data_IF_452120459927
#
_entry.id   IF_452120459927
#
_cell.length_a   1.000
_cell.length_b   1.000
_cell.length_c   1.000
_cell.angle_alpha   90.00
_cell.angle_beta   90.00
_cell.angle_gamma   90.00
#
_symmetry.space_group_name_H-M   'P 1'
#
loop_
_entity.id
_entity.type
_entity.pdbx_description
1 polymer ?
#
# COMPACT_ATOMS: atom_id res chain seq x y z
N UNK A 1 31.63 8.43 12.10
CA UNK A 1 29.95 9.14 12.63
C UNK A 1 30.00 8.34 13.98
N UNK A 2 29.95 8.64 15.21
CA UNK A 2 29.99 8.13 15.92
C UNK A 2 28.30 8.14 16.70
N UNK A 3 27.57 8.86 16.43
CA UNK A 3 26.86 9.48 16.95
C UNK A 3 25.29 9.35 16.00
N UNK A 4 25.18 9.07 14.65
CA UNK A 4 23.74 8.94 14.11
C UNK A 4 22.63 7.98 14.32
N UNK A 5 21.67 8.23 15.32
CA UNK A 5 20.65 7.11 15.71
C UNK A 5 20.23 6.58 14.31
N UNK A 6 20.43 6.51 13.53
CA UNK A 6 20.52 5.49 12.18
C UNK A 6 19.20 4.84 12.25
N UNK A 7 19.35 3.23 12.59
CA UNK A 7 18.23 2.61 13.40
C UNK A 7 17.05 3.14 13.83
N UNK A 8 16.83 4.37 15.06
CA UNK A 8 15.95 4.72 14.86
C UNK A 8 15.43 6.11 14.47
N UNK A 9 15.82 6.68 13.37
CA UNK A 9 15.58 7.31 12.00
C UNK A 9 15.01 6.73 11.24
N UNK A 10 15.56 5.31 10.79
CA UNK A 10 14.62 4.59 10.04
C UNK A 10 13.70 4.18 10.34
N UNK A 11 13.51 3.76 11.65
CA UNK A 11 12.05 3.65 12.32
C UNK A 11 11.17 4.54 12.13
N UNK A 12 11.51 5.50 12.73
CA UNK A 12 10.47 7.20 12.67
C UNK A 12 10.18 7.91 11.67
N UNK A 13 11.06 7.33 10.10
CA UNK A 13 10.29 7.40 8.93
C UNK A 13 10.22 6.39 8.19
N UNK A 14 9.76 5.51 8.71
CA UNK A 14 8.88 4.11 7.67
C UNK A 14 10.02 3.90 6.86
N UNK A 15 11.45 4.07 6.93
CA UNK A 15 12.33 3.26 5.69
C UNK A 15 13.21 2.72 6.12
N UNK A 16 13.42 1.63 4.70
CA UNK A 16 13.90 0.37 5.44
C UNK A 16 15.41 0.46 5.14
N UNK A 17 16.19 -0.20 6.04
CA UNK A 17 17.93 0.52 6.14
C UNK A 17 18.82 0.47 4.51
N UNK A 18 19.32 0.61 4.71
CA UNK A 18 19.89 0.65 3.24
C UNK A 18 20.84 -0.94 2.59
N UNK A 19 20.66 -1.99 3.62
CA UNK A 19 21.22 -3.48 2.82
C UNK A 19 19.33 -4.00 2.53
N UNK A 20 17.96 -3.63 3.82
CA UNK A 20 16.92 -3.80 2.94
C UNK A 20 16.88 -3.29 1.84
N UNK A 21 17.20 -2.06 1.59
CA UNK A 21 16.73 -1.60 0.26
C UNK A 21 17.47 -2.15 -0.76
N UNK A 22 18.63 -2.20 -0.93
CA UNK A 22 19.48 -3.17 -1.79
C UNK A 22 19.11 -4.27 -1.83
N UNK A 23 18.72 -5.13 -0.94
CA UNK A 23 18.10 -6.56 -1.12
C UNK A 23 16.67 -6.18 -2.15
N UNK A 24 15.56 -5.44 -1.52
CA UNK A 24 14.51 -5.05 -2.12
C UNK A 24 14.84 -4.76 -3.65
N UNK A 25 15.61 -4.21 -4.11
CA UNK A 25 16.08 -3.57 -5.13
C UNK A 25 16.41 -4.73 -5.96
N UNK A 26 17.45 -5.35 -5.53
CA UNK A 26 18.03 -6.38 -6.05
C UNK A 26 16.79 -8.32 -6.30
N UNK A 27 15.33 -8.11 -5.77
CA UNK A 27 14.66 -8.62 -5.87
C UNK A 27 14.00 -8.52 -7.34
N UNK A 28 13.39 -6.99 -6.92
CA UNK A 28 13.26 -6.36 -8.42
C UNK A 28 13.48 -7.02 -9.57
N UNK A 29 14.45 -5.97 -9.84
CA UNK A 29 15.10 -6.45 -10.92
C UNK A 29 15.98 -7.98 -11.06
N UNK A 30 15.72 -8.75 -10.55
CA UNK A 30 15.87 -10.39 -11.06
C UNK A 30 14.75 -10.69 -11.40
N UNK A 31 13.92 -10.49 -10.73
CA UNK A 31 11.99 -10.78 -11.88
C UNK A 31 11.87 -10.09 -13.00
N UNK A 32 12.28 -9.01 -12.87
CA UNK A 32 12.35 -8.42 -14.54
C UNK A 32 12.84 -8.51 -15.48
N UNK A 33 14.15 -9.28 -14.99
CA UNK A 33 15.41 -9.66 -16.02
C UNK A 33 14.87 -11.19 -16.28
N UNK A 34 14.44 -12.00 -15.62
CA UNK A 34 13.92 -13.48 -15.53
C UNK A 34 12.31 -13.35 -16.62
N UNK A 35 11.64 -12.81 -15.99
CA UNK A 35 10.31 -12.41 -17.02
C UNK A 35 10.78 -11.81 -18.27
N UNK A 36 11.58 -10.92 -18.78
CA UNK A 36 12.19 -10.49 -20.02
C UNK A 36 13.06 -11.74 -20.85
N UNK A 37 12.81 -13.26 -19.92
CA UNK A 37 13.65 -14.11 -21.16
C UNK A 37 14.93 -13.96 -21.12
N UNK A 38 15.99 -12.66 -20.49
CA UNK A 38 17.02 -11.93 -20.93
C UNK A 38 17.66 -13.13 -19.75
N UNK A 39 17.52 -13.78 -19.07
CA UNK A 39 18.40 -14.30 -18.38
C UNK A 39 19.29 -15.65 -18.61
N UNK A 40 20.36 -15.64 -18.76
CA UNK A 40 21.34 -16.44 -19.49
C UNK A 40 22.11 -17.38 -18.06
N UNK A 41 21.06 -18.38 -17.40
CA UNK A 41 21.56 -19.28 -16.77
C UNK A 41 22.89 -19.97 -16.86
N UNK A 42 24.18 -19.55 -17.01
CA UNK A 42 25.14 -20.21 -16.70
C UNK A 42 25.92 -20.04 -15.78
N UNK A 43 25.97 -21.41 -14.52
CA UNK A 43 26.89 -21.06 -13.42
C UNK A 43 25.97 -20.45 -12.07
N UNK A 44 26.73 -20.47 -11.34
CA UNK A 44 26.17 -20.20 -9.82
C UNK A 44 25.68 -18.91 -10.15
N UNK A 45 24.38 -18.52 -9.43
CA UNK A 45 23.86 -17.22 -9.34
C UNK A 45 24.84 -15.93 -8.91
N UNK A 46 24.89 -15.10 -9.54
CA UNK A 46 25.90 -13.75 -8.75
C UNK A 46 25.34 -12.49 -8.64
N UNK A 47 25.77 -11.86 -7.85
CA UNK A 47 24.78 -9.84 -7.79
C UNK A 47 23.61 -10.36 -7.25
N UNK A 48 22.57 -9.59 -8.17
CA UNK A 48 20.97 -9.48 -7.98
C UNK A 48 20.79 -10.91 -8.03
N UNK A 49 20.89 -12.00 -8.88
CA UNK A 49 20.38 -13.33 -8.28
C UNK A 49 20.87 -13.80 -7.33
N UNK A 50 22.07 -13.88 -7.02
CA UNK A 50 22.27 -14.70 -5.33
C UNK A 50 21.92 -13.89 -4.56
N UNK A 51 21.38 -12.58 -4.39
CA UNK A 51 21.05 -11.68 -3.43
C UNK A 51 18.87 -12.07 -3.88
N UNK A 52 18.29 -12.41 -4.49
CA UNK A 52 17.27 -12.61 -4.51
C UNK A 52 16.64 -14.00 -4.31
N UNK A 53 17.63 -15.08 -4.82
CA UNK A 53 17.56 -16.28 -4.33
C UNK A 53 17.64 -17.07 -2.77
N UNK A 54 18.72 -15.87 -1.92
CA UNK A 54 18.69 -16.16 -1.02
C UNK A 54 17.04 -15.55 -0.08
N UNK A 55 16.46 -14.42 -0.76
CA UNK A 55 15.33 -13.91 -0.12
C UNK A 55 13.68 -14.69 -0.61
N UNK A 56 14.08 -15.65 -1.27
CA UNK A 56 12.87 -16.78 -1.98
C UNK A 56 12.38 -17.00 -0.79
N UNK A 57 12.84 -17.30 0.72
CA UNK A 57 12.74 -17.82 1.93
C UNK A 57 11.68 -16.70 2.29
N UNK A 58 11.60 -15.54 2.21
CA UNK A 58 10.83 -14.36 2.78
C UNK A 58 9.70 -14.12 1.43
N UNK A 59 9.68 -14.24 0.67
CA UNK A 59 9.07 -13.50 -0.54
C UNK A 59 8.90 -14.67 -1.42
N UNK A 60 7.77 -15.20 -1.65
CA UNK A 60 7.82 -16.46 -2.59
C UNK A 60 8.05 -16.24 -4.20
N UNK A 61 9.53 -15.74 -4.56
CA UNK A 61 9.84 -14.70 -5.91
C UNK A 61 9.44 -16.23 -7.41
N UNK A 62 9.58 -17.13 -6.72
CA UNK A 62 9.37 -18.21 -8.04
C UNK A 62 8.19 -18.20 -8.64
N UNK A 63 7.18 -18.09 -7.96
CA UNK A 63 5.35 -18.05 -8.18
C UNK A 63 5.03 -16.66 -9.04
N UNK A 64 5.68 -15.66 -8.59
CA UNK A 64 5.75 -14.19 -8.86
C UNK A 64 5.87 -13.97 -10.44
N UNK A 65 5.35 -14.68 -11.45
CA UNK A 65 5.17 -14.58 -12.87
C UNK A 65 4.76 -13.51 -13.37
N UNK A 66 5.63 -11.77 -14.05
CA UNK A 66 5.00 -10.52 -14.67
C UNK A 66 4.28 -11.30 -15.35
N UNK A 67 2.84 -10.74 -15.99
CA UNK A 67 2.07 -10.67 -16.90
C UNK A 67 2.04 -9.37 -18.17
N UNK A 68 3.37 -9.03 -18.49
CA UNK A 68 3.41 -7.81 -19.25
C UNK A 68 3.88 -8.54 -20.87
N UNK A 69 2.44 -8.77 -21.57
CA UNK A 69 2.78 -9.14 -22.83
C UNK A 69 3.47 -7.54 -23.86
N UNK A 70 4.34 -7.97 -25.40
CA UNK A 70 4.43 -7.03 -26.01
C UNK A 70 2.87 -5.91 -26.29
N UNK A 71 3.38 -4.89 -26.91
CA UNK A 71 2.37 -4.12 -26.92
C UNK A 71 1.58 -3.92 -28.06
N UNK A 72 0.10 -4.58 -28.02
CA UNK A 72 -0.15 -4.59 -29.21
C UNK A 72 -1.31 -3.81 -29.52
N UNK A 73 -1.66 -2.99 -30.85
CA UNK A 73 -2.15 -2.12 -30.84
C UNK A 73 -3.60 -3.03 -32.00
N UNK A 74 -4.77 -2.52 -31.53
CA UNK A 74 -6.04 -2.94 -31.78
C UNK A 74 -7.08 -2.20 -32.47
N UNK A 75 -6.76 -1.81 -33.85
CA UNK A 75 -7.03 -0.48 -34.62
C UNK A 75 -8.76 -0.75 -34.99
N UNK A 76 -9.32 -2.01 -34.97
CA UNK A 76 -10.64 -1.78 -35.07
C UNK A 76 -11.12 -3.16 -34.34
N UNK A 77 -12.23 -2.56 -33.96
CA UNK A 77 -12.85 -3.00 -32.56
C UNK A 77 -14.27 -3.57 -33.27
N UNK A 78 -15.08 -4.89 -33.09
CA UNK A 78 -16.52 -5.43 -33.16
C UNK A 78 -17.14 -4.62 -32.51
N UNK A 79 -16.83 -4.65 -31.49
CA UNK A 79 -17.82 -4.45 -30.08
C UNK A 79 -17.60 -2.82 -29.55
N UNK A 80 -18.85 -2.25 -29.50
CA UNK A 80 -18.78 -0.80 -29.20
C UNK A 80 -19.00 -1.32 -26.93
N UNK A 81 -18.74 0.14 -26.51
CA UNK A 81 -18.87 0.52 -25.07
C UNK A 81 -19.17 2.05 -25.17
N UNK A 82 -20.38 1.95 -23.94
CA UNK A 82 -21.53 2.77 -23.76
C UNK A 82 -21.11 3.43 -22.30
N UNK A 83 -20.74 4.72 -22.02
CA UNK A 83 -21.01 5.20 -20.44
C UNK A 83 -22.01 6.08 -20.03
N UNK A 84 -23.56 5.26 -20.12
CA UNK A 84 -24.57 5.90 -19.55
C UNK A 84 -24.50 6.82 -18.31
N UNK A 85 -24.84 7.89 -17.55
CA UNK A 85 -24.68 8.76 -16.84
C UNK A 85 -26.05 7.91 -15.62
N UNK A 86 -25.35 8.69 -14.48
CA UNK A 86 -26.29 7.82 -13.13
C UNK A 86 -27.75 8.31 -13.27
N UNK A 87 -28.39 9.73 -14.07
CA UNK A 87 -29.49 9.73 -14.36
C UNK A 87 -30.27 8.97 -15.68
N UNK A 88 -29.03 8.72 -16.12
CA UNK A 88 -30.53 7.63 -17.20
C UNK A 88 -30.55 6.47 -16.80
N UNK A 89 -29.51 5.77 -15.72
CA UNK A 89 -30.14 4.54 -15.29
C UNK A 89 -31.06 4.77 -14.59
N UNK A 90 -31.15 6.04 -14.00
CA UNK A 90 -32.92 6.05 -12.91
C UNK A 90 -33.76 6.57 -13.81
N UNK A 91 -34.10 7.30 -15.33
CA UNK A 91 -34.84 7.55 -16.19
C UNK A 91 -35.54 6.45 -17.24
N UNK A 92 -34.31 5.64 -17.33
CA UNK A 92 -34.58 4.92 -18.14
C UNK A 92 -35.31 3.55 -17.92
N UNK A 93 -36.27 3.11 -17.63
CA UNK A 93 -37.05 1.72 -17.13
C UNK A 93 -36.84 0.16 -18.14
N UNK A 94 -36.03 0.77 -18.66
CA UNK A 94 -35.59 -0.67 -20.01
C UNK A 94 -34.69 -0.26 -20.75
N UNK A 95 -33.50 -0.17 -20.23
CA UNK A 95 -32.01 0.38 -20.67
C UNK A 95 -31.43 -0.67 -22.07
N UNK A 96 -31.96 -2.01 -21.67
CA UNK A 96 -31.79 -2.98 -22.89
C UNK A 96 -33.43 -3.13 -23.16
N UNK A 97 -33.00 -3.77 -25.06
CA UNK A 97 -33.74 -3.56 -26.11
C UNK A 97 -34.77 -5.37 -25.58
N UNK A 98 -35.77 -5.53 -25.67
CA UNK A 98 -36.62 -6.87 -25.10
C UNK A 98 -35.65 -7.70 -26.43
N UNK A 99 -35.67 -9.08 -25.98
CA UNK A 99 -34.77 -10.26 -26.64
C UNK A 99 -33.41 -10.16 -26.59
N UNK A 100 -32.73 -9.14 -25.59
CA UNK A 100 -31.02 -9.09 -25.44
C UNK A 100 -30.77 -9.97 -24.27
N UNK A 101 -29.67 -10.50 -24.11
CA UNK A 101 -29.12 -10.93 -23.56
C UNK A 101 -28.10 -10.06 -22.36
N UNK A 102 -28.61 -9.96 -21.10
CA UNK A 102 -27.94 -8.89 -20.11
C UNK A 102 -27.20 -9.75 -19.47
N UNK A 103 -25.90 -9.61 -19.28
CA UNK A 103 -24.74 -10.28 -18.31
C UNK A 103 -24.05 -9.24 -17.51
N UNK A 104 -24.02 -9.45 -16.15
CA UNK A 104 -23.39 -8.19 -15.05
C UNK A 104 -21.92 -8.60 -14.67
N UNK A 105 -21.11 -8.35 -14.64
CA UNK A 105 -19.71 -8.53 -13.78
C UNK A 105 -19.42 -7.38 -13.01
N UNK A 106 -18.59 -8.57 -11.63
CA UNK A 106 -17.73 -7.20 -10.34
C UNK A 106 -16.72 -8.10 -10.08
N UNK A 107 -16.10 -7.06 -9.27
CA UNK A 107 -14.50 -7.55 -9.06
C UNK A 107 -14.10 -7.12 -7.76
N UNK A 108 -14.45 -8.10 -6.85
CA UNK A 108 -14.33 -7.59 -4.76
C UNK A 108 -13.27 -7.81 -4.47
N UNK A 109 -12.83 -7.12 -3.07
CA UNK A 109 -11.80 -7.75 -2.38
C UNK A 109 -11.72 -7.97 -0.94
N UNK A 110 -11.76 -9.07 0.11
CA UNK A 110 -12.10 -8.78 1.27
C UNK A 110 -11.18 -8.40 2.11
N UNK A 111 -11.14 -7.43 3.04
CA UNK A 111 -10.09 -7.13 3.98
C UNK A 111 -8.58 -7.84 3.86
N UNK A 112 -7.95 -7.44 3.04
CA UNK A 112 -6.87 -8.25 2.97
C UNK A 112 -6.48 -9.62 2.80
N UNK A 113 -7.33 -10.75 2.36
CA UNK A 113 -7.18 -11.56 2.43
C UNK A 113 -7.33 -12.03 0.65
N UNK A 114 -8.50 -12.46 -0.48
CA UNK A 114 -8.61 -12.63 -1.12
C UNK A 114 -9.01 -11.75 -2.37
N UNK A 115 -8.96 -11.96 -3.67
CA UNK A 115 -9.53 -10.98 -4.84
C UNK A 115 -10.36 -12.08 -5.16
N UNK A 116 -12.19 -11.81 -5.27
CA UNK A 116 -12.84 -12.64 -6.39
C UNK A 116 -13.74 -12.14 -7.17
N UNK A 117 -14.19 -12.99 -8.39
CA UNK A 117 -14.72 -12.56 -9.45
C UNK A 117 -16.25 -12.89 -9.57
N UNK A 118 -17.23 -11.48 -9.63
CA UNK A 118 -19.07 -12.26 -9.71
C UNK A 118 -19.04 -12.24 -10.87
N UNK A 119 -19.94 -13.14 -11.66
CA UNK A 119 -21.22 -12.95 -12.95
C UNK A 119 -22.16 -13.51 -12.64
N UNK A 120 -23.21 -12.54 -13.03
CA UNK A 120 -24.81 -13.01 -13.17
C UNK A 120 -25.48 -12.65 -14.37
N UNK A 121 -25.92 -13.42 -15.56
CA UNK A 121 -26.80 -13.42 -16.19
C UNK A 121 -28.44 -13.33 -15.98
N UNK A 122 -29.14 -11.65 -16.49
CA UNK A 122 -30.00 -11.87 -15.86
C UNK A 122 -31.11 -12.64 -15.95
N UNK A 123 -31.43 -13.15 -17.71
CA UNK A 123 -31.91 -13.75 -18.35
C UNK A 123 -32.55 -15.14 -18.20
N UNK A 124 -31.30 -15.67 -17.45
CA UNK A 124 -31.16 -17.59 -16.88
C UNK A 124 -31.03 -17.50 -15.69
N UNK A 125 -30.90 -16.02 -15.05
CA UNK A 125 -30.53 -16.51 -13.56
C UNK A 125 -29.16 -17.25 -13.28
N UNK A 126 -28.31 -17.74 -14.05
CA UNK A 126 -27.39 -18.23 -14.15
C UNK A 126 -25.97 -17.33 -13.35
N UNK A 127 -25.46 -17.59 -12.42
CA UNK A 127 -24.54 -16.98 -11.93
C UNK A 127 -23.51 -18.02 -11.40
N UNK A 128 -21.94 -17.37 -11.42
CA UNK A 128 -20.94 -17.89 -10.85
C UNK A 128 -20.08 -16.77 -10.24
N UNK A 129 -19.34 -17.33 -9.68
CA UNK A 129 -17.94 -16.61 -8.49
C UNK A 129 -16.53 -17.39 -8.49
N UNK A 130 -15.94 -16.72 -8.94
CA UNK A 130 -14.59 -16.86 -8.57
C UNK A 130 -13.24 -16.44 -7.71
N UNK A 131 -12.78 -17.13 -7.01
CA UNK A 131 -11.91 -17.03 -5.84
C UNK A 131 -10.27 -16.91 -6.88
N UNK A 132 -9.94 -15.56 -6.70
CA UNK A 132 -8.19 -15.27 -7.55
C UNK A 132 -7.58 -15.21 -6.40
N UNK A 133 -7.71 -15.48 -5.72
CA UNK A 133 -6.20 -16.01 -4.37
C UNK A 133 -6.30 -14.68 -3.93
N UNK A 134 -5.07 -14.25 -3.40
CA UNK A 134 -4.19 -12.80 -2.64
C UNK A 134 -3.44 -12.09 -3.79
N UNK A 135 -3.01 -12.98 -4.84
CA UNK A 135 -1.86 -11.90 -5.54
C UNK A 135 -2.63 -10.79 -6.56
N UNK A 136 -3.89 -11.17 -7.10
CA UNK A 136 -4.38 -10.44 -7.78
C UNK A 136 -4.57 -8.85 -7.78
N UNK A 137 -5.59 -7.89 -8.66
CA UNK A 137 -5.76 -6.74 -8.16
C UNK A 137 -7.06 -6.69 -8.51
N UNK A 138 -8.03 -5.55 -7.86
CA UNK A 138 -9.42 -5.84 -8.07
C UNK A 138 -9.96 -5.00 -9.66
N UNK A 139 -8.33 -4.67 -10.12
CA UNK A 139 -9.10 -4.29 -11.47
C UNK A 139 -8.74 -5.58 -12.36
N UNK A 140 -7.68 -6.65 -12.24
CA UNK A 140 -7.71 -7.74 -12.92
C UNK A 140 -9.13 -9.01 -12.42
N UNK A 141 -9.47 -8.58 -11.39
CA UNK A 141 -10.92 -9.40 -11.04
C UNK A 141 -11.87 -8.84 -12.08
N UNK A 142 -11.98 -7.39 -12.40
CA UNK A 142 -12.86 -6.86 -13.05
C UNK A 142 -13.08 -7.60 -14.55
N UNK A 143 -12.19 -7.69 -14.94
CA UNK A 143 -11.42 -7.82 -16.32
C UNK A 143 -11.68 -9.13 -16.71
N UNK A 144 -10.75 -9.84 -15.31
CA UNK A 144 -11.30 -11.29 -15.87
C UNK A 144 -12.89 -11.74 -15.51
N UNK A 145 -13.60 -11.03 -14.65
CA UNK A 145 -15.44 -11.26 -15.05
C UNK A 145 -15.60 -10.99 -16.38
N UNK A 146 -15.10 -9.89 -16.86
CA UNK A 146 -15.77 -9.67 -18.27
C UNK A 146 -14.75 -10.82 -19.29
N UNK A 147 -14.20 -11.29 -19.36
CA UNK A 147 -13.38 -12.55 -19.82
C UNK A 147 -14.10 -13.49 -19.87
N UNK A 148 -14.21 -14.18 -18.46
CA UNK A 148 -14.88 -15.54 -18.26
C UNK A 148 -16.55 -15.19 -18.45
N UNK A 149 -17.21 -14.22 -18.82
CA UNK A 149 -18.27 -13.78 -19.31
C UNK A 149 -18.50 -14.29 -20.90
N UNK A 150 -17.44 -13.89 -21.65
CA UNK A 150 -17.19 -13.76 -22.96
C UNK A 150 -16.86 -15.27 -23.27
N UNK A 151 -16.34 -15.80 -22.50
CA UNK A 151 -16.20 -17.51 -22.64
C UNK A 151 -17.48 -18.04 -22.56
N UNK A 152 -18.71 -18.28 -21.64
CA UNK A 152 -18.98 -18.90 -21.11
C UNK A 152 -20.21 -19.35 -22.52
N UNK A 153 -20.27 -20.56 -22.48
CA UNK A 153 -20.95 -21.50 -23.44
C UNK A 153 -22.63 -20.92 -23.11
N UNK A 154 -22.99 -20.70 -22.35
CA UNK A 154 -24.54 -20.25 -22.71
C UNK A 154 -24.86 -18.72 -22.69
N UNK A 155 -23.69 -17.65 -22.76
CA UNK A 155 -23.21 -16.68 -23.87
C UNK A 155 -23.02 -16.92 -25.28
N UNK A 156 -21.73 -17.56 -25.30
CA UNK A 156 -21.16 -17.80 -26.83
C UNK A 156 -22.39 -18.77 -27.39
N UNK A 157 -23.53 -19.44 -27.09
CA UNK A 157 -24.17 -20.06 -27.65
C UNK A 157 -25.87 -19.50 -27.95
N UNK A 158 -26.25 -18.55 -27.14
CA UNK A 158 -27.49 -17.56 -26.77
C UNK A 158 -27.80 -17.45 -28.55
N UNK A 159 -29.71 -17.39 -27.83
CA UNK A 159 -30.69 -16.71 -29.15
C UNK A 159 -30.44 -15.56 -29.59
N UNK A 160 -30.01 -14.75 -28.33
CA UNK A 160 -30.35 -13.47 -28.55
C UNK A 160 -29.48 -12.51 -29.57
N UNK A 161 -29.49 -11.72 -30.41
CA UNK A 161 -28.65 -11.23 -31.49
C UNK A 161 -27.43 -10.02 -30.51
N UNK A 162 -28.26 -9.63 -29.92
CA UNK A 162 -27.89 -8.14 -28.87
C UNK A 162 -26.83 -8.93 -27.74
N UNK A 163 -26.11 -9.13 -27.01
CA UNK A 163 -25.29 -9.22 -25.90
C UNK A 163 -25.16 -7.87 -25.19
N UNK A 164 -25.45 -7.52 -23.52
CA UNK A 164 -24.75 -6.74 -23.11
C UNK A 164 -24.00 -7.55 -21.89
N UNK A 165 -22.87 -6.61 -21.95
CA UNK A 165 -21.83 -6.76 -20.49
C UNK A 165 -21.83 -5.64 -20.01
N UNK A 166 -22.38 -5.74 -18.54
CA UNK A 166 -22.58 -4.28 -17.39
C UNK A 166 -21.27 -4.69 -16.60
N UNK A 167 -20.69 -3.93 -16.35
CA UNK A 167 -19.49 -3.60 -15.20
C UNK A 167 -19.48 -2.51 -14.54
N UNK A 168 -19.57 -1.82 -13.10
CA UNK A 168 -19.77 -0.75 -12.28
C UNK A 168 -17.78 -0.14 -12.80
N UNK A 169 -16.95 -1.15 -13.03
CA UNK A 169 -15.31 -1.05 -13.04
C UNK A 169 -15.05 0.08 -14.58
N UNK A 170 -15.48 1.63 -14.51
CA UNK A 170 -14.64 1.78 -15.67
C UNK A 170 -13.14 1.62 -16.14
N UNK A 171 -12.44 2.07 -15.12
CA UNK A 171 -11.44 1.41 -15.38
C UNK A 171 -11.30 -0.09 -16.01
N UNK A 172 -11.54 -1.28 -15.86
CA UNK A 172 -11.82 -2.43 -16.63
C UNK A 172 -12.38 -2.18 -17.81
N UNK A 173 -13.38 -1.55 -18.35
CA UNK A 173 -14.38 -1.15 -19.61
C UNK A 173 -13.52 -0.15 -20.27
N UNK A 174 -13.17 0.68 -20.15
CA UNK A 174 -11.78 1.86 -20.69
C UNK A 174 -10.61 0.63 -20.81
N UNK A 175 -9.87 -0.18 -20.04
CA UNK A 175 -8.90 -1.13 -20.22
C UNK A 175 -9.16 -1.86 -21.86
N UNK A 176 -10.26 -2.34 -21.48
CA UNK A 176 -10.44 -3.65 -22.83
C UNK A 176 -10.77 -2.71 -24.03
N UNK A 177 -11.04 -1.29 -23.78
CA UNK A 177 -11.32 -0.65 -24.94
C UNK A 177 -10.37 0.14 -25.89
N UNK A 178 -9.69 0.15 -24.85
CA UNK A 178 -8.27 0.85 -25.40
C UNK A 178 -7.37 0.12 -26.78
N UNK A 179 -7.52 0.82 -27.41
CA UNK A 179 -6.36 0.06 -28.71
C UNK A 179 -5.10 -0.47 -28.50
N UNK A 180 -4.59 -0.05 -26.95
CA UNK A 180 -3.03 -0.21 -26.79
C UNK A 180 -2.76 -0.91 -25.22
N UNK A 181 -2.63 -1.68 -24.87
CA UNK A 181 -2.80 -2.48 -23.84
C UNK A 181 -1.05 -3.60 -23.62
N UNK A 182 -0.35 -3.62 -22.35
CA UNK A 182 0.42 -4.36 -22.17
C UNK A 182 0.44 -5.41 -21.58
N UNK A 183 -1.02 -5.25 -20.67
CA UNK A 183 -1.45 -6.48 -19.52
C UNK A 183 -2.18 -7.65 -20.75
N UNK A 184 -1.31 -9.31 -20.52
CA UNK A 184 -2.12 -10.25 -21.30
C UNK A 184 -3.44 -10.66 -20.76
N UNK A 185 -3.89 -10.47 -19.63
CA UNK A 185 -5.84 -10.42 -19.27
C UNK A 185 -6.20 -9.49 -20.22
N UNK A 186 -5.61 -8.07 -20.28
CA UNK A 186 -6.39 -7.27 -21.16
C UNK A 186 -6.57 -7.97 -22.54
N UNK A 187 -5.35 -8.25 -23.29
CA UNK A 187 -5.17 -9.07 -24.36
C UNK A 187 -6.35 -9.75 -24.81
N UNK A 188 -6.39 -11.13 -23.68
CA UNK A 188 -6.97 -12.10 -23.59
C UNK A 188 -8.44 -11.64 -23.81
N UNK A 189 -9.17 -10.93 -22.72
CA UNK A 189 -10.31 -10.11 -22.39
C UNK A 189 -10.59 -9.64 -24.01
N UNK A 190 -10.04 -8.49 -24.53
CA UNK A 190 -10.60 -7.99 -25.69
C UNK A 190 -10.42 -9.16 -27.07
N UNK A 191 -9.61 -10.15 -26.83
CA UNK A 191 -9.81 -11.14 -28.20
C UNK A 191 -11.32 -12.39 -28.05
N UNK A 192 -11.32 -12.43 -26.93
CA UNK A 192 -12.50 -12.53 -26.49
C UNK A 192 -13.67 -12.23 -27.17
N UNK A 193 -13.95 -10.75 -26.60
CA UNK A 193 -14.77 -9.97 -26.59
C UNK A 193 -15.07 -10.26 -28.49
N UNK A 194 -14.01 -10.24 -29.45
CA UNK A 194 -13.91 -9.69 -30.47
C UNK A 194 -14.55 -10.76 -31.60
N UNK A 195 -14.17 -12.27 -30.58
CA UNK A 195 -14.59 -13.41 -30.93
C UNK A 195 -16.10 -13.30 -30.83
N UNK A 196 -16.63 -12.86 -29.65
CA UNK A 196 -17.94 -12.75 -29.28
C UNK A 196 -18.64 -12.57 -30.38
N UNK A 197 -18.21 -10.75 -30.48
CA UNK A 197 -18.73 -9.97 -31.58
C UNK A 197 -18.75 -9.92 -32.95
N UNK A 198 -17.99 -11.53 -33.30
CA UNK A 198 -18.07 -12.23 -34.42
C UNK A 198 -19.55 -12.63 -35.26
N UNK A 199 -19.87 -13.04 -33.82
CA UNK A 199 -21.43 -14.00 -34.17
C UNK A 199 -22.97 -12.94 -33.51
N UNK A 200 -22.18 -12.14 -32.93
CA UNK A 200 -23.36 -11.26 -32.41
C UNK A 200 -23.24 -9.67 -31.97
N UNK A 201 -23.87 -9.11 -32.00
CA UNK A 201 -23.74 -7.57 -31.21
C UNK A 201 -23.46 -7.46 -30.13
N UNK A 202 -22.15 -7.18 -29.61
CA UNK A 202 -21.58 -7.31 -27.83
C UNK A 202 -21.68 -5.48 -27.73
N UNK A 203 -22.05 -5.23 -26.52
CA UNK A 203 -22.02 -4.10 -26.53
C UNK A 203 -21.61 -4.18 -24.63
N UNK A 204 -20.40 -3.53 -24.29
CA UNK A 204 -20.11 -2.98 -23.22
C UNK A 204 -20.57 -2.18 -22.59
N UNK A 205 -21.01 -2.42 -21.27
CA UNK A 205 -22.23 -1.16 -20.67
C UNK A 205 -21.38 -0.74 -19.07
N UNK A 206 -21.33 0.53 -19.05
CA UNK A 206 -21.35 1.36 -17.62
C UNK A 206 -22.37 1.06 -16.61
N UNK A 207 -22.54 0.25 -15.62
CA UNK A 207 -23.69 0.44 -14.52
C UNK A 207 -23.03 1.02 -13.26
N UNK A 208 -24.09 1.88 -12.63
CA UNK A 208 -23.72 2.61 -11.62
C UNK A 208 -23.49 1.68 -10.69
N UNK A 209 -22.22 1.40 -9.80
CA UNK A 209 -22.05 0.73 -8.49
C UNK A 209 -22.58 1.54 -7.17
N UNK A 210 -23.32 0.30 -6.50
CA UNK A 210 -24.37 0.47 -5.16
C UNK A 210 -25.27 1.43 -5.56
N UNK A 211 -25.95 1.39 -6.50
CA UNK A 211 -27.30 2.11 -6.51
C UNK A 211 -28.55 1.80 -6.68
N UNK A 212 -28.50 0.53 -6.56
CA UNK A 212 -30.06 -0.53 -6.18
C UNK A 212 -30.37 -1.34 -7.77
N UNK A 213 -29.19 -1.02 -8.84
CA UNK A 213 -29.70 -2.17 -9.78
C UNK A 213 -29.36 -3.83 -9.71
N UNK A 214 -30.44 -4.70 -9.91
CA UNK A 214 -30.54 -5.69 -8.80
C UNK A 214 -29.30 -6.48 -9.33
N UNK A 215 -29.09 -6.94 -11.12
CA UNK A 215 -27.95 -8.13 -11.66
C UNK A 215 -26.73 -6.89 -11.35
N UNK A 216 -26.22 -5.99 -11.00
CA UNK A 216 -25.35 -4.91 -10.76
C UNK A 216 -24.71 -6.04 -9.08
N UNK A 217 -25.93 -5.47 -8.34
CA UNK A 217 -26.08 -6.45 -6.69
C UNK A 217 -25.94 -7.48 -6.71
N UNK A 218 -26.22 -8.21 -7.56
CA UNK A 218 -26.27 -9.46 -7.79
C UNK A 218 -24.58 -9.89 -7.79
N UNK A 219 -23.97 -9.52 -9.04
CA UNK A 219 -22.55 -9.53 -8.97
C UNK A 219 -21.59 -9.12 -8.13
N UNK A 220 -21.99 -7.97 -7.12
CA UNK A 220 -21.13 -7.80 -6.41
C UNK A 220 -21.37 -8.70 -5.09
N UNK A 221 -22.47 -9.63 -4.66
CA UNK A 221 -22.31 -10.63 -3.76
C UNK A 221 -21.50 -11.37 -4.19
N UNK A 222 -21.54 -12.01 -5.59
CA UNK A 222 -20.74 -13.20 -5.75
C UNK A 222 -19.34 -13.27 -6.25
N UNK A 223 -19.19 -11.71 -6.30
CA UNK A 223 -17.36 -11.31 -6.72
C UNK A 223 -17.23 -11.63 -5.30
N UNK A 224 -17.62 -11.14 -4.26
CA UNK A 224 -17.19 -11.09 -2.05
C UNK A 224 -17.54 -12.12 -2.16
N UNK A 225 -18.25 -13.32 -2.02
CA UNK A 225 -18.50 -14.79 -2.27
C UNK A 225 -17.15 -15.37 -2.41
N UNK A 226 -16.68 -14.98 -3.86
CA UNK A 226 -14.86 -15.97 -4.11
C UNK A 226 -14.15 -15.06 -3.46
N UNK A 227 -14.24 -13.73 -3.20
CA UNK A 227 -13.04 -12.80 -2.45
C UNK A 227 -13.13 -13.20 -1.04
N UNK A 228 -14.30 -14.00 -0.25
CA UNK A 228 -14.38 -14.98 1.10
C UNK A 228 -13.70 -16.06 1.45
N UNK A 229 -13.30 -16.96 -0.12
CA UNK A 229 -12.62 -18.22 -0.15
C UNK A 229 -11.16 -18.29 -0.67
N UNK A 230 -10.60 -19.35 -0.11
CA UNK A 230 -9.17 -19.54 -1.07
C UNK A 230 -9.29 -20.17 -2.37
N UNK A 231 -8.04 -19.55 -3.30
CA UNK A 231 -8.59 -20.13 -4.36
C UNK A 231 -8.32 -21.52 -4.54
N UNK A 232 -8.99 -22.16 -5.56
CA UNK A 232 -8.71 -23.55 -6.06
C UNK A 232 -7.33 -24.04 -7.02
N UNK A 233 -6.57 -24.27 -6.25
CA UNK A 233 -5.26 -25.05 -7.21
C UNK A 233 -3.78 -23.76 -6.89
N UNK A 234 -2.91 -24.12 -7.57
CA UNK A 234 -1.67 -23.20 -7.30
C UNK A 234 -1.70 -21.83 -7.08
N UNK A 235 -1.39 -21.02 -6.50
CA UNK A 235 -1.08 -19.32 -6.68
C UNK A 235 0.15 -19.14 -7.31
N UNK A 236 0.17 -17.99 -8.11
CA UNK A 236 -1.28 -17.41 -8.22
C UNK A 236 -1.86 -17.61 -9.60
N UNK A 237 -3.18 -17.45 -9.62
CA UNK A 237 -3.91 -17.99 -10.84
C UNK A 237 -3.90 -17.12 -12.25
N UNK A 238 -3.82 -15.53 -11.52
CA UNK A 238 -3.61 -14.78 -12.34
C UNK A 238 -2.26 -14.17 -13.02
N UNK A 239 -1.50 -13.76 -13.71
CA UNK A 239 -0.14 -13.24 -13.71
C UNK A 239 -0.01 -11.63 -12.61
N UNK A 240 1.22 -11.74 -12.18
CA UNK A 240 0.86 -10.65 -11.29
C UNK A 240 1.55 -9.03 -11.87
N UNK A 241 1.18 -8.02 -11.59
CA UNK A 241 1.61 -7.31 -11.96
C UNK A 241 2.85 -6.57 -11.37
N UNK A 242 3.50 -5.62 -12.40
CA UNK A 242 4.84 -5.30 -11.65
C UNK A 242 4.38 -4.30 -10.08
N UNK A 243 3.34 -3.96 -10.69
CA UNK A 243 2.89 -2.98 -9.09
C UNK A 243 2.24 -3.68 -7.73
N UNK A 244 1.97 -4.95 -8.14
CA UNK A 244 1.19 -5.65 -7.25
C UNK A 244 2.71 -6.39 -6.86
N UNK A 245 4.01 -6.60 -7.33
CA UNK A 245 5.28 -6.94 -7.14
C UNK A 245 5.27 -6.19 -5.96
N UNK A 246 5.95 -5.13 -6.63
CA UNK A 246 6.77 -3.28 -6.18
C UNK A 246 5.75 -3.78 -4.78
N UNK A 247 4.54 -3.78 -4.33
CA UNK A 247 3.86 -3.53 -3.04
C UNK A 247 4.00 -4.58 -2.37
N UNK A 248 4.19 -6.20 -2.75
CA UNK A 248 4.51 -6.76 -1.70
C UNK A 248 6.01 -6.91 -1.25
N UNK A 249 7.14 -6.34 -2.27
CA UNK A 249 8.63 -6.30 -1.90
C UNK A 249 8.50 -4.94 -0.92
N UNK A 250 7.61 -3.99 -0.75
CA UNK A 250 7.87 -2.90 0.11
C UNK A 250 6.73 -3.36 0.92
N UNK A 251 6.09 -4.06 1.28
CA UNK A 251 5.83 -4.78 2.75
C UNK A 251 6.39 -5.83 3.12
N UNK A 252 7.54 -6.80 2.47
CA UNK A 252 8.74 -7.01 2.89
C UNK A 252 9.66 -6.21 3.75
N UNK A 253 10.04 -5.38 3.23
CA UNK A 253 10.77 -4.49 3.45
C UNK A 253 10.14 -3.89 4.79
N UNK A 254 9.11 -3.51 4.86
CA UNK A 254 8.68 -2.64 6.11
C UNK A 254 8.70 -3.32 7.36
N UNK A 255 8.44 -5.14 6.90
CA UNK A 255 8.07 -6.01 8.05
C UNK A 255 9.98 -6.13 8.28
N UNK A 256 10.88 -6.32 8.18
CA UNK A 256 12.37 -6.71 8.09
C UNK A 256 12.71 -5.10 8.34
N UNK A 257 12.35 -4.03 8.67
CA UNK A 257 12.38 -2.90 9.04
C UNK A 257 11.90 -3.11 11.11
N UNK A 258 10.94 -3.29 11.30
CA UNK A 258 9.69 -3.76 12.08
C UNK A 258 11.17 -4.60 13.09
N UNK A 259 10.93 -6.05 12.31
CA UNK A 259 12.34 -7.15 13.10
C UNK A 259 13.62 -6.76 13.24
N UNK A 260 14.16 -6.05 12.47
CA UNK A 260 15.42 -5.43 12.71
C UNK A 260 15.40 -4.45 14.11
N UNK A 261 14.44 -3.86 14.23
CA UNK A 261 14.30 -2.48 15.39
C UNK A 261 14.13 -3.07 16.93
N UNK A 262 13.39 -4.60 17.25
CA UNK A 262 13.38 -5.35 17.86
C UNK A 262 14.58 -6.26 17.98
N UNK A 263 15.39 -6.19 17.67
CA UNK A 263 16.14 -7.01 17.37
C UNK A 263 17.83 -6.58 18.01
N UNK A 264 17.35 -4.96 17.32
CA UNK A 264 18.31 -3.96 17.98
C UNK A 264 18.43 -3.58 19.60
N UNK A 265 19.81 -3.32 19.98
CA UNK A 265 20.17 -3.82 21.29
C UNK A 265 20.66 -2.36 21.74
N UNK A 266 21.17 -1.33 21.01
CA UNK A 266 21.20 0.36 20.57
C UNK A 266 20.24 1.00 20.88
N UNK A 267 20.03 2.27 20.90
CA UNK A 267 19.17 3.22 20.71
C UNK A 267 18.05 3.01 22.00
N UNK A 268 18.89 2.92 22.95
CA UNK A 268 17.62 2.60 24.21
C UNK A 268 16.87 3.78 24.63
N UNK A 269 16.75 4.89 24.12
CA UNK A 269 16.02 6.19 24.56
C UNK A 269 15.16 5.83 23.26
N UNK A 270 15.09 5.68 22.49
CA UNK A 270 14.38 5.87 21.44
C UNK A 270 13.30 4.23 21.06
N UNK A 271 14.12 3.51 21.68
CA UNK A 271 13.08 2.05 22.45
C UNK A 271 11.95 2.69 23.10
N UNK A 272 12.48 3.56 24.31
CA UNK A 272 11.07 4.20 25.01
C UNK A 272 10.13 4.69 24.64
N UNK A 273 10.47 5.11 23.30
CA UNK A 273 8.74 5.67 22.81
C UNK A 273 8.79 4.96 21.51
N UNK A 274 9.41 3.80 20.92
CA UNK A 274 8.98 2.95 19.75
C UNK A 274 9.00 1.79 19.77
N UNK A 275 7.88 1.06 19.22
CA UNK A 275 7.79 -0.25 19.60
C UNK A 275 7.86 -0.67 17.86
N UNK A 276 8.19 -0.17 17.05
CA UNK A 276 8.39 -0.47 15.91
C UNK A 276 8.13 0.66 14.95
N UNK A 277 8.02 0.65 13.44
CA UNK A 277 7.74 1.33 12.50
C UNK A 277 6.29 1.82 12.36
N UNK A 278 5.74 2.72 12.76
CA UNK A 278 4.29 3.36 12.53
C UNK A 278 4.08 4.32 11.80
N UNK A 279 2.98 3.72 10.53
CA UNK A 279 2.72 4.92 9.41
C UNK A 279 1.83 6.34 9.38
N UNK A 280 1.50 6.18 10.80
CA UNK A 280 0.81 7.19 11.19
C UNK A 280 1.17 8.15 12.12
N UNK A 281 2.34 7.98 13.04
CA UNK A 281 3.41 8.59 13.28
C UNK A 281 4.85 9.31 12.35
N UNK A 282 4.62 8.26 11.81
CA UNK A 282 6.11 8.63 10.57
C UNK A 282 4.93 10.19 9.71
N UNK A 283 3.70 9.85 9.26
CA UNK A 283 3.03 11.04 8.71
C UNK A 283 2.67 12.28 9.90
N UNK A 284 2.61 12.01 10.80
CA UNK A 284 2.10 12.89 11.85
C UNK A 284 3.85 13.56 11.77
N UNK A 285 5.03 12.96 11.53
CA UNK A 285 6.14 13.54 11.82
C UNK A 285 6.75 14.68 10.41
N UNK A 286 6.34 13.62 9.66
CA UNK A 286 6.38 14.42 8.03
C UNK A 286 5.95 15.72 7.89
N UNK A 287 4.82 15.61 8.38
CA UNK A 287 3.49 16.96 8.74
C UNK A 287 4.03 18.26 9.35
N UNK A 288 5.17 17.68 10.07
CA UNK A 288 5.67 18.78 11.39
C UNK A 288 6.22 19.84 10.20
N UNK A 289 6.73 21.34 10.44
CA UNK A 289 7.47 22.08 9.83
C UNK A 289 9.01 21.75 10.42
N UNK A 290 10.24 22.42 9.77
CA UNK A 290 11.59 21.27 9.89
C UNK A 290 12.43 21.69 11.66
N UNK A 291 11.58 22.88 12.03
CA UNK A 291 11.98 23.25 13.36
C UNK A 291 11.32 22.15 14.61
N UNK A 292 10.08 22.01 14.18
CA UNK A 292 9.07 21.11 15.18
C UNK A 292 10.13 19.56 14.88
N UNK A 293 10.44 19.11 13.56
CA UNK A 293 10.41 17.97 13.05
C UNK A 293 11.94 17.65 14.15
N UNK A 294 12.27 18.15 13.98
CA UNK A 294 14.08 18.18 14.33
C UNK A 294 14.28 18.45 16.12
N UNK A 295 13.19 19.07 16.57
CA UNK A 295 13.30 18.60 18.25
C UNK A 295 12.38 17.56 18.82
N UNK A 296 11.13 16.83 17.69
CA UNK A 296 10.62 16.04 17.81
C UNK A 296 11.64 14.60 17.91
N UNK A 297 12.19 14.36 16.93
CA UNK A 297 13.70 13.69 16.38
C UNK A 297 14.66 13.70 17.38
N UNK A 298 14.92 15.09 17.90
CA UNK A 298 16.22 14.75 19.16
C UNK A 298 15.44 14.24 20.24
N UNK A 299 14.33 14.80 20.41
CA UNK A 299 13.86 14.15 21.89
C UNK A 299 13.52 12.60 22.09
N UNK A 300 12.81 12.33 21.04
CA UNK A 300 12.45 10.99 20.58
C UNK A 300 13.84 9.96 20.51
N UNK A 301 14.90 10.22 19.95
CA UNK A 301 16.03 9.70 19.89
C UNK A 301 17.21 9.81 21.19
N UNK A 302 17.25 10.92 21.95
CA UNK A 302 18.21 11.70 22.31
C UNK A 302 18.96 11.87 21.63
N UNK A 303 18.80 12.44 20.63
CA UNK A 303 20.11 13.66 20.25
C UNK A 303 19.86 14.70 19.86
N UNK A 304 19.60 14.99 20.84
CA UNK A 304 19.37 17.06 21.14
C UNK A 304 20.14 17.77 22.11
N UNK A 305 19.94 19.11 21.70
CA UNK A 305 21.00 20.15 22.50
C UNK A 305 20.83 20.61 23.77
N UNK A 306 20.41 19.16 24.95
CA UNK A 306 20.37 19.14 26.10
C UNK A 306 21.99 19.08 26.59
N UNK A 307 22.17 19.48 27.70
CA UNK A 307 23.88 18.78 28.17
C UNK A 307 24.48 17.43 28.33
N UNK A 308 23.27 16.79 28.22
CA UNK A 308 23.81 14.92 28.75
C UNK A 308 24.24 14.83 27.45
N UNK A 309 23.59 15.02 26.13
CA UNK A 309 23.79 14.67 24.42
C UNK A 309 25.39 15.08 24.45
N UNK A 310 25.18 16.49 24.61
CA UNK A 310 26.29 17.64 24.33
C UNK A 310 27.96 17.10 24.92
N UNK A 311 27.67 16.88 26.20
CA UNK A 311 28.84 16.38 27.22
C UNK A 311 29.31 14.88 26.33
N UNK A 312 28.29 14.22 26.21
CA UNK A 312 28.59 12.79 25.51
C UNK A 312 29.49 12.67 24.10
N UNK A 313 29.18 13.92 23.14
CA UNK A 313 29.47 14.28 22.17
C UNK A 313 31.24 15.25 22.46
N UNK A 314 31.64 15.86 23.58
CA UNK A 314 32.84 16.30 24.19
C UNK A 314 32.17 17.70 23.69
N UNK A 315 31.16 18.29 23.48
CA UNK A 315 30.74 20.03 23.67
C UNK A 315 30.99 20.89 24.68
N UNK A 316 30.15 20.14 25.36
CA UNK A 316 29.92 20.37 27.16
C UNK A 316 30.84 19.63 28.19
N UNK A 317 31.75 20.60 28.75
CA UNK A 317 32.01 19.69 30.56
C UNK A 317 31.10 19.36 30.99
N UNK A 318 29.83 19.36 31.49
CA UNK A 318 29.54 18.71 32.37
C UNK A 318 27.88 18.50 32.03
N UNK A 319 27.76 17.21 32.36
CA UNK A 319 26.00 16.54 31.43
C UNK A 319 24.92 17.64 32.58
N UNK A 320 25.02 17.81 33.74
CA UNK A 320 24.60 18.62 34.50
C UNK A 320 23.41 19.77 33.87
N UNK A 321 22.08 19.69 34.15
CA UNK A 321 20.81 20.57 33.98
C UNK A 321 21.14 22.19 34.39
N UNK A 322 21.03 22.56 32.88
CA UNK A 322 21.49 23.92 33.01
C UNK A 322 20.73 25.04 33.75
N UNK A 323 19.57 24.12 33.66
CA UNK A 323 17.88 25.50 34.57
C UNK A 323 17.49 24.68 35.89
N UNK A 324 18.06 23.74 36.05
CA UNK A 324 17.76 23.47 37.59
C UNK A 324 19.22 23.17 38.56
N UNK A 325 19.88 23.04 37.64
CA UNK A 325 21.50 22.44 38.82
C UNK A 325 21.59 21.04 39.09
N UNK A 326 20.45 20.43 38.83
CA UNK A 326 19.75 19.02 39.42
C UNK A 326 19.99 17.58 38.30
N UNK A 327 20.74 16.76 38.10
CA UNK A 327 20.53 15.65 37.49
C UNK A 327 20.89 15.63 36.06
N UNK A 328 21.18 14.94 35.32
CA UNK A 328 21.40 14.65 33.67
C UNK A 328 20.94 15.48 33.04
N UNK A 329 21.36 16.27 31.82
CA UNK A 329 20.02 17.03 31.56
C UNK A 329 20.01 15.92 30.15
N UNK A 330 18.86 15.30 30.03
CA UNK A 330 18.48 14.14 29.20
C UNK A 330 17.04 14.36 29.09
N UNK A 331 16.31 14.02 27.68
CA UNK A 331 15.00 14.37 27.53
C UNK A 331 14.16 13.70 28.95
N UNK A 332 14.19 12.66 29.51
CA UNK A 332 13.91 12.11 30.47
C UNK A 332 13.74 13.14 31.48
N UNK A 333 14.97 13.69 32.12
CA UNK A 333 14.81 14.79 33.05
C UNK A 333 14.14 15.67 32.30
N UNK A 334 14.22 16.49 31.23
CA UNK A 334 13.64 17.62 30.68
C UNK A 334 11.80 17.41 31.12
N UNK A 335 11.23 15.91 30.18
CA UNK A 335 10.35 15.87 29.93
C UNK A 335 9.38 15.68 31.20
N UNK A 336 10.18 14.79 32.64
CA UNK A 336 9.18 14.36 33.40
C UNK A 336 10.18 14.91 34.46
N UNK A 337 11.29 15.40 35.06
CA UNK A 337 11.69 15.35 36.47
C UNK A 337 12.75 16.66 36.99
N UNK A 338 12.41 17.83 35.71
CA UNK A 338 13.11 18.95 35.83
C UNK A 338 12.45 19.74 36.86
N UNK A 339 12.77 20.13 37.60
CA UNK A 339 11.76 20.77 38.80
C UNK A 339 11.92 22.91 38.07
N UNK A 340 12.50 23.01 36.96
CA UNK A 340 12.36 24.32 36.65
C UNK A 340 11.31 24.02 35.43
N UNK A 341 10.86 23.14 35.20
CA UNK A 341 9.87 23.32 34.10
C UNK A 341 8.92 22.40 34.45
N UNK A 342 8.68 22.39 35.87
CA UNK A 342 7.45 21.53 36.78
C UNK A 342 6.41 22.31 36.77
N UNK A 343 5.79 23.70 36.73
CA UNK A 343 4.73 24.17 36.49
C UNK A 343 4.71 24.64 35.27
N UNK A 344 5.31 24.19 34.33
CA UNK A 344 4.49 24.40 32.89
C UNK A 344 4.23 22.88 32.62
N UNK A 345 5.24 21.99 32.68
CA UNK A 345 4.97 20.60 32.73
C UNK A 345 3.28 20.17 33.64
N UNK A 346 2.65 20.84 34.60
CA UNK A 346 1.78 20.72 35.69
C UNK A 346 0.78 21.65 33.94
N UNK A 347 0.82 22.49 33.51
CA UNK A 347 0.08 23.29 32.67
C UNK A 347 -0.28 22.58 31.68
N UNK A 348 0.69 22.19 30.84
CA UNK A 348 0.63 20.94 29.15
C UNK A 348 -0.03 19.95 29.57
N UNK A 349 0.52 19.11 30.68
CA UNK A 349 0.08 17.53 31.06
C UNK A 349 -0.50 17.43 31.72
N UNK A 350 -0.71 18.03 33.08
CA UNK A 350 -1.77 17.78 34.19
C UNK A 350 -0.61 17.43 35.32
N UNK A 351 0.55 17.16 34.99
CA UNK A 351 1.50 16.81 36.49
C UNK A 351 2.62 17.11 36.06
N UNK A 352 3.12 17.92 37.75
CA UNK A 352 4.91 18.87 37.69
C UNK A 352 5.82 17.69 37.67
N UNK A 353 5.69 16.26 38.02
CA UNK A 353 6.85 15.38 37.62
C UNK A 353 6.36 13.79 37.23
N UNK A 354 6.79 13.47 36.14
CA UNK A 354 6.68 11.86 35.76
C UNK A 354 7.81 11.43 35.84
N UNK A 355 7.55 10.14 35.85
CA UNK A 355 8.30 9.29 35.68
C UNK A 355 8.61 8.52 34.05
N UNK A 356 9.34 7.93 33.55
CA UNK A 356 9.78 7.54 32.51
C UNK A 356 8.42 6.68 31.57
N UNK A 357 8.03 5.86 32.03
CA UNK A 357 7.00 5.12 31.34
C UNK A 357 5.52 6.03 31.29
N UNK A 358 5.63 6.88 32.52
CA UNK A 358 4.24 7.97 32.02
C UNK A 358 5.12 8.89 31.00
N UNK A 359 6.23 9.17 31.25
CA UNK A 359 6.62 10.18 29.82
C UNK A 359 6.10 9.77 28.18
N UNK A 360 6.83 8.21 28.11
CA UNK A 360 6.81 7.07 26.85
C UNK A 360 4.68 7.01 26.41
N UNK A 361 3.85 6.74 27.44
CA UNK A 361 3.07 7.11 27.07
C UNK A 361 2.16 8.04 26.92
N UNK A 362 2.97 9.15 26.80
CA UNK A 362 2.32 10.75 26.52
C UNK A 362 1.65 11.03 24.96
N UNK A 363 0.51 11.50 24.74
CA UNK A 363 0.65 11.62 23.09
C UNK A 363 1.49 12.49 22.95
N UNK A 364 2.64 11.97 21.82
CA UNK A 364 3.03 13.12 21.03
C UNK A 364 2.78 14.83 20.69
N UNK A 365 1.54 15.05 20.69
CA UNK A 365 1.30 16.30 20.62
C UNK A 365 1.40 17.46 22.09
N UNK A 366 1.05 16.40 23.05
CA UNK A 366 1.50 17.10 24.00
C UNK A 366 2.81 16.96 24.74
N UNK A 367 3.72 16.23 23.73
CA UNK A 367 5.09 16.58 24.17
C UNK A 367 5.88 17.61 23.20
N UNK A 368 4.93 17.59 21.85
CA UNK A 368 5.57 18.85 21.20
C UNK A 368 5.48 20.26 21.59
N UNK A 369 4.30 20.15 22.34
CA UNK A 369 3.64 21.42 23.02
C UNK A 369 4.48 22.13 23.98
N UNK A 370 4.63 20.69 24.99
CA UNK A 370 5.34 21.09 26.33
C UNK A 370 7.22 21.69 25.79
N UNK A 371 7.82 21.02 24.93
CA UNK A 371 8.75 21.17 24.24
C UNK A 371 8.87 22.24 23.32
N UNK A 372 7.73 23.05 22.63
CA UNK A 372 7.69 24.19 21.97
C UNK A 372 7.29 25.40 23.19
N UNK A 373 6.95 24.99 24.23
CA UNK A 373 6.81 26.33 25.29
C UNK A 373 7.64 26.47 26.18
N UNK A 374 7.99 25.32 26.16
CA UNK A 374 9.44 25.45 27.19
C UNK A 374 10.57 26.51 26.10
N UNK A 375 10.78 27.29 25.31
CA UNK A 375 12.07 27.52 24.90
C UNK A 375 13.24 27.09 25.00
N UNK A 376 12.72 25.97 25.54
CA UNK A 376 14.62 24.78 25.91
C UNK A 376 15.82 24.60 24.89
N UNK A 377 15.22 25.25 23.47
CA UNK A 377 16.02 24.66 22.42
C UNK A 377 16.05 26.68 21.84
N UNK A 378 16.04 27.35 22.09
CA UNK A 378 15.42 28.51 21.26
C UNK A 378 16.77 29.29 21.50
N UNK A 379 17.43 29.22 22.71
CA UNK A 379 18.14 30.01 23.51
C UNK A 379 19.80 30.13 22.29
N UNK A 380 19.78 29.01 21.39
CA UNK A 380 21.39 29.25 20.55
C UNK A 380 21.06 29.70 19.70
N UNK A 381 19.97 30.51 19.21
CA UNK A 381 20.05 31.80 17.92
C UNK A 381 20.71 32.71 18.40
N UNK A 382 20.57 33.36 19.72
CA UNK A 382 21.20 34.14 19.99
C UNK A 382 22.81 34.80 20.28
N UNK A 383 23.72 33.69 20.34
CA UNK A 383 24.93 33.35 20.73
C UNK A 383 26.04 34.03 19.36
N UNK A 384 25.06 33.79 17.73
CA UNK A 384 26.19 34.12 17.10
C UNK A 384 25.92 35.55 16.03
N UNK A 385 25.48 36.43 17.31
CA UNK A 385 25.00 37.33 16.67
C UNK A 385 26.34 38.84 17.43
N UNK A 386 27.23 38.26 18.33
CA UNK A 386 28.13 39.04 18.92
C UNK A 386 29.42 38.72 18.83
N UNK A 387 29.87 37.91 17.68
CA UNK A 387 31.47 37.66 17.62
C UNK A 387 31.75 38.47 16.15
#
# INVERSE_FOLDING_TARGET
MRTTPTAALEVLLGLPSLSTWIVKEAMAAYLRIRDAGSWKAKGRAEGHAAIALRAESGVPLSAMKVTEAEDRLRLKRSYSTTFPTREQWKQEGNMFPPGSLVCYTDGSRMRDEYLGAGIYLENSGAQQSYSLGSYATVFQAEVFAILMTAHREDVRNCAEERIFICSDSQAALRAVSFPRTRSILVQECGDALESLAGQREVELVWVPGHMGVPGNERADQLARLGSGQPCQGPEPILGITRGSIRAILSKWAYQRLGMSWRMNTGCRQAHDFLDGPDKSRTVWLLNLGRRNLNQMVGILTGHCRLRGHLYLIGIEESPLCSKCGEGEDTPTHFLGQCVAFGRLRHKVVGTGELQREEITGLPWTKILTFVRTSGRFEEANRRTVNR
#
